data_IF_478808022021
#
_entry.id   IF_478808022021
#
_cell.length_a   1.000
_cell.length_b   1.000
_cell.length_c   1.000
_cell.angle_alpha   90.00
_cell.angle_beta   90.00
_cell.angle_gamma   90.00
#
_symmetry.space_group_name_H-M   'P 1'
#
loop_
_entity.id
_entity.type
_entity.pdbx_description
1 polymer ?
#
# COMPACT_ATOMS: atom_id res chain seq x y z
N UNK A 1 44.66 -10.11 -6.21
CA UNK A 1 43.85 -9.30 -4.83
C UNK A 1 43.09 -8.71 -6.12
N UNK A 2 41.14 -8.68 -5.37
CA UNK A 2 40.73 -8.09 -6.45
C UNK A 2 40.36 -6.32 -5.24
N UNK A 3 40.72 -5.40 -6.20
CA UNK A 3 40.71 -3.96 -5.51
C UNK A 3 38.97 -3.95 -5.32
N UNK A 4 39.01 -4.07 -3.57
CA UNK A 4 37.88 -3.21 -3.18
C UNK A 4 37.64 -2.16 -2.88
N UNK A 5 37.09 -1.37 -3.65
CA UNK A 5 36.95 -0.06 -3.15
C UNK A 5 36.99 1.42 -4.07
N UNK A 6 37.07 0.97 -5.23
CA UNK A 6 36.91 2.41 -5.83
C UNK A 6 35.81 2.29 -6.93
N UNK A 7 34.88 2.92 -6.19
CA UNK A 7 33.85 3.76 -7.11
C UNK A 7 33.94 3.65 -8.86
N UNK A 8 32.97 3.03 -9.54
CA UNK A 8 33.63 3.69 -11.26
C UNK A 8 32.82 5.06 -11.36
N UNK A 9 33.60 5.38 -12.41
CA UNK A 9 33.24 6.48 -13.11
C UNK A 9 31.74 6.65 -13.80
N UNK A 10 31.32 7.92 -13.46
CA UNK A 10 29.64 8.01 -13.31
C UNK A 10 29.12 7.84 -15.39
N UNK A 11 30.26 8.28 -16.05
CA UNK A 11 29.99 7.82 -17.20
C UNK A 11 29.66 6.71 -17.72
N UNK A 12 30.75 5.62 -17.03
CA UNK A 12 31.05 3.98 -17.12
C UNK A 12 29.32 3.82 -16.70
N UNK A 13 28.92 4.10 -15.20
CA UNK A 13 27.84 3.39 -14.79
C UNK A 13 26.27 3.55 -15.77
N UNK A 14 26.14 4.77 -16.11
CA UNK A 14 25.90 5.40 -17.48
C UNK A 14 25.67 4.51 -18.83
N UNK A 15 27.10 4.28 -19.03
CA UNK A 15 27.14 3.42 -20.43
C UNK A 15 26.02 2.04 -20.22
N UNK A 16 26.70 1.11 -18.74
CA UNK A 16 26.52 -0.14 -18.86
C UNK A 16 24.80 0.10 -18.64
N UNK A 17 24.30 1.04 -18.18
CA UNK A 17 23.17 0.89 -17.68
C UNK A 17 22.11 1.63 -19.07
N UNK A 18 22.95 2.10 -19.78
CA UNK A 18 22.07 2.61 -20.92
C UNK A 18 22.21 1.57 -22.65
N UNK A 19 23.12 0.80 -22.48
CA UNK A 19 23.90 0.34 -23.33
C UNK A 19 22.97 -1.11 -23.67
N UNK A 20 22.77 -1.54 -24.96
CA UNK A 20 21.71 -2.78 -24.65
C UNK A 20 22.38 -3.93 -25.72
N UNK A 21 23.87 -3.56 -25.17
CA UNK A 21 25.04 -4.94 -26.16
C UNK A 21 25.04 -5.93 -24.69
N UNK A 22 25.96 -6.95 -25.40
CA UNK A 22 26.31 -8.02 -24.70
C UNK A 22 27.32 -7.61 -23.98
N UNK A 23 27.30 -8.52 -22.61
CA UNK A 23 28.32 -8.44 -21.55
C UNK A 23 29.68 -8.35 -21.60
N UNK A 24 30.32 -8.81 -22.73
CA UNK A 24 31.46 -9.11 -24.23
C UNK A 24 31.87 -7.42 -24.17
N UNK A 25 30.91 -6.91 -25.13
CA UNK A 25 30.86 -5.75 -26.03
C UNK A 25 31.20 -4.21 -24.44
N UNK A 26 30.15 -4.81 -23.78
CA UNK A 26 30.45 -3.40 -23.15
C UNK A 26 32.01 -3.60 -21.83
N UNK A 27 32.25 -5.06 -21.55
CA UNK A 27 33.28 -4.98 -21.44
C UNK A 27 34.57 -4.23 -22.16
N UNK A 28 34.70 -4.70 -23.23
CA UNK A 28 35.42 -3.81 -24.49
C UNK A 28 35.61 -2.70 -24.40
N UNK A 29 34.27 -2.41 -24.62
CA UNK A 29 33.83 -0.58 -24.81
C UNK A 29 34.48 0.01 -23.39
N UNK A 30 34.38 -0.34 -22.40
CA UNK A 30 34.57 0.18 -20.98
C UNK A 30 36.09 0.19 -20.98
N UNK A 31 37.16 -0.50 -21.25
CA UNK A 31 38.46 -1.09 -21.22
C UNK A 31 39.15 -0.40 -22.30
N UNK A 32 38.53 -0.02 -23.35
CA UNK A 32 38.80 1.00 -24.78
C UNK A 32 38.96 2.56 -24.36
N UNK A 33 37.71 2.34 -23.92
CA UNK A 33 37.65 4.42 -23.92
C UNK A 33 38.15 4.46 -22.21
N UNK A 34 38.15 4.46 -21.31
CA UNK A 34 38.19 4.06 -20.08
C UNK A 34 39.34 3.73 -19.23
N UNK A 35 39.96 2.71 -19.90
CA UNK A 35 41.26 1.62 -19.78
C UNK A 35 40.85 0.64 -18.21
N UNK A 36 39.58 1.06 -18.08
CA UNK A 36 39.08 0.03 -16.60
C UNK A 36 38.68 -1.19 -17.32
N UNK A 37 39.44 -2.26 -16.71
CA UNK A 37 38.54 -3.70 -16.91
C UNK A 37 37.94 -3.86 -15.63
N UNK A 38 36.40 -4.27 -16.09
CA UNK A 38 35.28 -4.93 -15.05
C UNK A 38 34.71 -5.91 -15.63
N UNK A 39 34.38 -6.55 -14.30
CA UNK A 39 34.00 -8.38 -14.41
C UNK A 39 32.34 -7.80 -15.05
N UNK A 40 31.82 -9.37 -14.91
CA UNK A 40 30.49 -9.42 -15.26
C UNK A 40 29.46 -9.04 -14.67
N UNK A 41 29.95 -9.49 -13.54
CA UNK A 41 29.11 -9.30 -12.28
C UNK A 41 28.97 -7.79 -12.29
N UNK A 42 29.86 -6.84 -12.27
CA UNK A 42 29.59 -5.40 -11.73
C UNK A 42 28.42 -5.09 -13.19
N UNK A 43 28.81 -5.22 -14.65
CA UNK A 43 27.75 -5.11 -15.42
C UNK A 43 26.63 -5.55 -14.68
N UNK A 44 26.14 -6.78 -14.48
CA UNK A 44 24.80 -7.24 -14.08
C UNK A 44 24.68 -6.83 -12.98
N UNK A 45 25.19 -6.39 -12.20
CA UNK A 45 24.86 -5.44 -11.23
C UNK A 45 24.50 -3.90 -11.37
N UNK A 46 25.05 -3.20 -12.28
CA UNK A 46 24.29 -2.04 -12.58
C UNK A 46 22.74 -2.29 -13.32
N UNK A 47 23.47 -2.93 -14.66
CA UNK A 47 21.80 -3.65 -14.75
C UNK A 47 20.52 -4.15 -14.12
N UNK A 48 21.19 -4.57 -12.89
CA UNK A 48 19.85 -5.12 -12.66
C UNK A 48 19.48 -3.80 -11.31
N UNK A 49 20.25 -2.37 -10.95
CA UNK A 49 19.58 -1.43 -10.73
C UNK A 49 18.68 -0.97 -11.10
N UNK A 50 19.06 -0.98 -12.50
CA UNK A 50 18.09 0.06 -13.30
C UNK A 50 16.95 -0.73 -13.28
N UNK A 51 16.77 -1.51 -13.49
CA UNK A 51 15.44 -2.67 -12.97
C UNK A 51 14.48 -2.51 -11.78
N UNK A 52 15.35 -1.98 -11.04
CA UNK A 52 15.52 -1.86 -9.23
C UNK A 52 14.51 -0.17 -9.07
N UNK A 53 14.96 0.58 -10.07
CA UNK A 53 15.02 1.87 -9.95
C UNK A 53 13.72 2.33 -10.83
N UNK A 54 12.51 1.76 -11.40
CA UNK A 54 11.73 1.77 -12.61
C UNK A 54 10.49 2.95 -11.66
N UNK A 55 10.56 3.71 -12.41
CA UNK A 55 9.83 5.36 -12.11
C UNK A 55 8.27 4.61 -11.44
N UNK A 56 7.61 5.08 -10.52
CA UNK A 56 6.08 4.83 -9.97
C UNK A 56 5.40 5.64 -11.43
N UNK A 57 3.97 4.67 -11.97
CA UNK A 57 3.11 5.80 -12.79
C UNK A 57 2.30 5.77 -11.96
N UNK A 58 2.06 6.85 -11.27
CA UNK A 58 0.75 7.13 -10.46
C UNK A 58 -0.69 7.55 -11.44
N UNK A 59 -0.29 7.63 -12.87
CA UNK A 59 -1.42 8.40 -13.69
C UNK A 59 -1.47 7.51 -14.02
N UNK A 60 -0.92 5.66 -14.13
CA UNK A 60 -1.93 4.92 -14.46
C UNK A 60 -3.28 4.08 -13.41
N UNK A 61 -3.48 4.64 -12.84
CA UNK A 61 -4.29 4.49 -11.52
C UNK A 61 -5.11 5.73 -11.60
N UNK A 62 -6.53 4.92 -11.38
CA UNK A 62 -7.64 6.72 -10.97
C UNK A 62 -6.91 7.34 -9.64
N UNK A 63 -7.50 8.17 -9.35
CA UNK A 63 -7.10 8.98 -8.01
C UNK A 63 -8.11 8.19 -6.70
N UNK A 64 -8.69 7.32 -7.16
CA UNK A 64 -9.81 6.98 -5.86
C UNK A 64 -8.94 5.86 -5.72
N UNK A 65 -8.23 5.19 -6.65
CA UNK A 65 -7.44 3.54 -6.25
C UNK A 65 -5.86 4.29 -5.27
N UNK A 66 -5.63 5.15 -6.09
CA UNK A 66 -4.64 5.76 -5.18
C UNK A 66 -4.78 6.03 -3.85
N UNK A 67 -5.35 6.81 -3.44
CA UNK A 67 -6.56 6.99 -2.06
C UNK A 67 -6.35 5.98 -1.42
N UNK A 68 -7.29 5.10 -1.73
CA UNK A 68 -7.66 4.09 -1.09
C UNK A 68 -6.16 3.14 -0.29
N UNK A 69 -5.54 3.04 -1.62
CA UNK A 69 -4.16 2.49 -1.14
C UNK A 69 -3.42 3.20 -0.35
N UNK A 70 -3.56 4.63 -0.30
CA UNK A 70 -2.83 5.30 0.67
C UNK A 70 -3.43 5.03 2.10
N UNK A 71 -4.39 5.34 2.19
CA UNK A 71 -5.64 4.82 3.46
C UNK A 71 -4.90 3.83 4.00
N UNK A 72 -5.34 2.58 2.91
CA UNK A 72 -4.89 1.66 3.74
C UNK A 72 -3.35 1.12 4.31
N UNK A 73 -2.43 1.66 3.62
CA UNK A 73 -1.05 1.79 3.85
C UNK A 73 -1.15 2.66 5.55
N UNK A 74 -1.80 3.44 5.18
CA UNK A 74 -1.89 4.85 6.85
C UNK A 74 -1.81 3.53 8.07
N UNK A 75 -3.36 3.06 7.54
CA UNK A 75 -3.56 2.17 8.70
C UNK A 75 -2.58 1.01 9.02
N UNK A 76 -2.50 -0.11 8.02
CA UNK A 76 -1.91 -1.29 8.24
C UNK A 76 -0.46 -1.70 7.61
N UNK A 77 -0.26 -0.33 6.90
CA UNK A 77 1.44 -0.10 6.38
C UNK A 77 2.50 0.31 7.11
N UNK A 78 3.75 -0.31 6.43
CA UNK A 78 5.00 -0.40 7.23
C UNK A 78 5.93 -0.11 5.92
N UNK A 79 6.97 0.78 6.69
CA UNK A 79 8.13 1.20 5.66
C UNK A 79 9.58 0.62 6.52
N UNK A 80 10.42 0.04 5.95
CA UNK A 80 11.81 -0.21 6.13
C UNK A 80 12.74 -0.08 5.45
N UNK A 81 13.76 -0.03 5.87
CA UNK A 81 15.07 0.88 4.89
C UNK A 81 15.87 -0.24 5.82
N UNK A 82 16.26 -1.44 4.89
CA UNK A 82 17.31 -2.29 5.40
C UNK A 82 18.70 -1.69 4.70
N UNK A 83 19.83 -1.72 5.60
CA UNK A 83 20.87 -1.68 4.70
C UNK A 83 21.67 -2.67 4.99
N UNK A 84 22.10 -3.30 3.40
CA UNK A 84 22.69 -4.82 3.40
C UNK A 84 24.21 -4.36 2.70
N UNK A 85 24.12 -5.40 2.60
CA UNK A 85 26.52 -5.79 2.12
C UNK A 85 26.32 -4.84 0.48
N UNK A 86 25.17 -4.79 -0.09
CA UNK A 86 24.57 -4.41 -1.38
C UNK A 86 23.72 -2.93 -1.78
N UNK A 87 23.74 -2.75 -0.82
CA UNK A 87 23.43 -1.12 -0.71
C UNK A 87 21.60 -1.17 0.01
N UNK A 88 21.04 -0.43 0.21
CA UNK A 88 20.03 0.18 0.61
C UNK A 88 19.06 -0.52 -0.08
N UNK A 89 17.65 -1.19 0.83
CA UNK A 89 16.54 -2.14 0.53
C UNK A 89 15.19 -1.23 0.89
N UNK A 90 14.89 -0.56 0.24
CA UNK A 90 13.28 0.49 0.48
C UNK A 90 11.93 -0.92 0.35
N UNK A 91 11.63 -1.25 1.48
CA UNK A 91 10.67 -2.73 1.54
C UNK A 91 9.32 -1.68 2.42
N UNK A 92 8.27 -1.69 1.52
CA UNK A 92 6.81 -1.86 1.84
C UNK A 92 6.13 -2.94 2.32
N UNK A 93 5.57 -2.96 3.14
CA UNK A 93 4.82 -4.05 3.82
C UNK A 93 3.34 -3.21 4.55
N UNK A 94 2.39 -4.24 3.75
CA UNK A 94 0.66 -4.06 4.29
C UNK A 94 0.70 -5.38 5.16
N UNK A 95 0.15 -5.70 6.03
CA UNK A 95 -0.43 -6.94 6.79
C UNK A 95 -1.86 -6.72 7.49
N UNK A 96 -2.19 -8.32 6.66
CA UNK A 96 -3.37 -7.95 6.29
C UNK A 96 -3.92 -9.13 7.18
N UNK A 97 -5.58 -9.69 7.25
CA UNK A 97 -6.13 -10.93 7.65
C UNK A 97 -5.80 -11.95 7.11
N UNK A 98 -5.64 -13.38 7.13
CA UNK A 98 -5.62 -13.90 6.11
C UNK A 98 -6.48 -15.02 5.79
N UNK A 99 -7.78 -14.45 6.62
CA UNK A 99 -9.04 -15.08 6.77
C UNK A 99 -10.06 -14.10 5.97
N UNK A 100 -9.57 -12.21 6.75
CA UNK A 100 -10.66 -11.77 6.16
C UNK A 100 -10.86 -10.81 5.25
N UNK A 101 -9.58 -10.65 4.57
CA UNK A 101 -9.14 -9.81 4.05
C UNK A 101 -8.53 -10.01 2.38
N UNK A 102 -8.57 -11.06 1.55
CA UNK A 102 -8.34 -12.25 0.39
C UNK A 102 -8.66 -10.75 -0.06
N UNK A 103 -9.95 -10.19 -0.50
CA UNK A 103 -9.89 -8.95 -1.71
C UNK A 103 -9.66 -8.05 -1.66
N UNK A 104 -9.00 -7.37 -0.77
CA UNK A 104 -8.20 -6.40 0.08
C UNK A 104 -6.94 -6.64 -0.52
N UNK A 105 -6.28 -7.51 -0.04
CA UNK A 105 -5.13 -7.70 -0.85
C UNK A 105 -4.78 -8.12 -1.95
N UNK A 106 -6.25 -8.51 -2.81
CA UNK A 106 -6.00 -8.80 -4.29
C UNK A 106 -6.35 -7.11 -4.94
N UNK A 107 -7.13 -6.54 -4.59
CA UNK A 107 -6.97 -4.84 -4.99
C UNK A 107 -5.36 -4.52 -4.59
N UNK A 108 -5.00 -4.34 -3.42
CA UNK A 108 -3.53 -3.93 -3.10
C UNK A 108 -2.69 -4.35 -4.09
N UNK A 109 -2.72 -5.97 -4.52
CA UNK A 109 -1.88 -6.41 -5.44
C UNK A 109 -1.72 -5.57 -6.65
N UNK A 110 -3.33 -5.63 -7.41
CA UNK A 110 -3.52 -5.30 -8.80
C UNK A 110 -3.32 -3.78 -8.95
N UNK A 111 -3.79 -3.00 -7.78
CA UNK A 111 -2.89 -1.56 -7.90
C UNK A 111 -1.86 -0.86 -7.78
N UNK A 112 -0.63 -1.85 -7.02
CA UNK A 112 1.37 -2.21 -7.12
C UNK A 112 1.68 -2.74 -8.48
N UNK A 113 0.82 -3.63 -8.91
CA UNK A 113 1.57 -4.19 -10.24
C UNK A 113 1.00 -2.96 -11.45
N UNK A 114 -0.40 -2.05 -11.46
CA UNK A 114 -0.26 -0.58 -12.14
C UNK A 114 0.38 0.03 -12.24
N UNK A 115 0.95 -0.02 -11.52
CA UNK A 115 1.75 1.26 -10.95
C UNK A 115 2.75 0.88 -11.04
N UNK A 116 3.58 0.02 -11.38
CA UNK A 116 4.82 -0.72 -12.17
C UNK A 116 5.87 -1.67 -10.99
N UNK A 117 5.78 -1.50 -9.48
CA UNK A 117 6.45 -2.33 -8.57
C UNK A 117 6.15 -3.77 -8.87
N UNK A 118 6.58 -4.78 -8.67
CA UNK A 118 6.07 -6.20 -8.36
C UNK A 118 6.08 -6.57 -7.18
N UNK A 119 4.60 -6.50 -6.53
CA UNK A 119 4.59 -7.07 -5.48
C UNK A 119 4.65 -9.00 -5.05
N UNK A 120 4.58 -9.03 -4.16
CA UNK A 120 4.42 -10.29 -3.60
C UNK A 120 4.03 -10.60 -2.35
N UNK A 121 3.26 -11.57 -2.21
CA UNK A 121 2.36 -12.40 -1.12
C UNK A 121 3.87 -12.92 -0.18
N UNK A 122 3.26 -12.85 1.15
CA UNK A 122 4.28 -13.50 1.79
C UNK A 122 3.27 -13.67 3.17
N UNK A 123 2.95 -15.37 3.31
CA UNK A 123 2.57 -15.86 4.48
C UNK A 123 3.88 -15.06 5.83
N UNK A 124 2.67 -14.48 7.20
CA UNK A 124 3.24 -14.15 8.25
C UNK A 124 2.27 -14.59 10.30
N UNK A 125 2.47 -15.69 9.91
CA UNK A 125 1.75 -16.13 11.09
C UNK A 125 0.12 -16.55 10.58
N UNK A 126 -0.52 -15.63 11.24
CA UNK A 126 -2.05 -15.29 11.45
C UNK A 126 -2.22 -14.61 10.05
N UNK A 127 -1.36 -13.89 9.16
CA UNK A 127 -1.49 -13.07 8.58
C UNK A 127 -1.19 -13.00 7.15
N UNK A 128 -1.02 -12.46 6.23
CA UNK A 128 -0.38 -12.34 5.02
C UNK A 128 0.40 -10.64 4.76
N UNK A 129 1.03 -10.56 4.07
CA UNK A 129 1.95 -9.52 4.24
C UNK A 129 2.04 -9.09 2.53
N UNK A 130 1.45 -7.84 1.83
CA UNK A 130 1.69 -7.16 0.47
C UNK A 130 2.79 -6.84 0.82
N UNK A 131 3.82 -7.58 0.14
CA UNK A 131 5.66 -6.74 0.33
C UNK A 131 5.74 -6.18 -1.24
N UNK A 132 6.41 -5.26 -1.26
CA UNK A 132 7.07 -5.00 -2.22
C UNK A 132 8.23 -3.91 -2.10
N UNK A 133 9.40 -4.04 -3.17
CA UNK A 133 10.93 -3.46 -2.74
C UNK A 133 10.65 -2.41 -3.81
N UNK A 134 10.50 -0.92 -3.33
CA UNK A 134 10.58 0.17 -4.77
C UNK A 134 11.05 1.46 -3.92
N UNK A 135 12.21 1.98 -4.31
CA UNK A 135 12.47 3.42 -3.67
C UNK A 135 11.25 4.81 -3.62
N UNK A 136 11.17 4.94 -5.48
CA UNK A 136 10.39 5.78 -5.50
C UNK A 136 8.92 5.55 -4.72
N UNK A 137 8.05 4.30 -4.59
CA UNK A 137 7.06 4.20 -4.09
C UNK A 137 7.26 4.46 -2.77
N UNK A 138 8.55 4.24 -2.10
CA UNK A 138 9.09 4.25 -0.58
C UNK A 138 8.90 6.05 -0.08
N UNK A 139 9.27 6.61 -0.91
CA UNK A 139 9.10 8.24 -0.84
C UNK A 139 7.59 8.60 -1.26
N UNK A 140 6.70 8.14 -1.78
CA UNK A 140 5.73 8.66 -2.33
C UNK A 140 4.82 7.97 -1.30
N UNK A 141 4.61 7.19 -0.47
CA UNK A 141 3.85 6.70 0.85
C UNK A 141 4.08 7.84 1.52
N UNK A 142 2.77 8.08 2.29
CA UNK A 142 2.78 8.80 3.57
C UNK A 142 2.29 8.47 4.63
N UNK A 143 2.23 7.84 5.80
CA UNK A 143 1.30 7.43 6.94
C UNK A 143 1.00 8.30 7.69
N UNK A 144 0.89 10.02 7.30
CA UNK A 144 -0.26 11.03 7.57
C UNK A 144 -1.00 11.57 6.80
N UNK A 145 -2.79 11.84 6.98
CA UNK A 145 -3.76 12.48 5.77
C UNK A 145 -2.87 13.76 4.96
N UNK A 146 -3.14 13.85 4.11
CA UNK A 146 -2.48 15.25 3.56
C UNK A 146 -3.60 15.99 4.77
N UNK A 147 -3.23 17.52 4.24
CA UNK A 147 -3.56 18.90 5.36
C UNK A 147 -4.58 19.22 4.71
N UNK A 148 -4.65 18.49 3.34
CA UNK A 148 -6.09 19.40 2.43
C UNK A 148 -7.41 18.36 3.16
N UNK A 149 -6.72 17.86 3.56
CA UNK A 149 -7.94 16.60 4.24
C UNK A 149 -8.05 15.40 3.02
N UNK A 150 -9.20 14.51 3.64
CA UNK A 150 -8.88 13.04 3.22
C UNK A 150 -10.14 13.00 2.34
N UNK A 151 -10.17 12.09 1.24
CA UNK A 151 -11.37 11.57 0.24
C UNK A 151 -12.05 10.34 1.08
N UNK A 152 -13.19 10.16 0.39
CA UNK A 152 -14.07 9.25 0.65
C UNK A 152 -13.04 7.59 0.23
N UNK A 153 -12.49 7.68 -0.92
CA UNK A 153 -11.72 6.32 -1.14
C UNK A 153 -10.55 6.29 0.23
N UNK A 154 -9.76 7.68 0.30
CA UNK A 154 -8.95 6.99 1.22
C UNK A 154 -9.60 7.22 3.07
N UNK A 155 -10.69 7.25 3.14
CA UNK A 155 -11.01 6.94 4.57
C UNK A 155 -11.72 5.34 4.52
N UNK A 156 -12.20 4.95 3.63
CA UNK A 156 -12.44 3.54 2.78
C UNK A 156 -11.27 2.87 3.07
N UNK A 157 -10.25 3.42 2.41
CA UNK A 157 -8.19 2.16 2.81
C UNK A 157 -8.68 2.44 3.84
N UNK A 158 -8.59 3.28 4.85
CA UNK A 158 -8.10 3.34 6.20
C UNK A 158 -8.90 2.10 6.81
N UNK A 159 -10.47 2.33 6.75
CA UNK A 159 -11.22 1.64 7.16
C UNK A 159 -10.88 -0.11 7.11
N UNK A 160 -10.90 -0.18 5.38
CA UNK A 160 -10.42 -1.37 5.18
C UNK A 160 -9.25 -2.36 5.71
N UNK A 161 -8.25 -1.34 6.15
CA UNK A 161 -6.85 -1.81 7.56
C UNK A 161 -7.38 -2.23 8.41
N UNK A 162 -7.47 -1.06 9.86
CA UNK A 162 -8.65 -1.05 11.10
C UNK A 162 -9.50 -1.39 11.31
N UNK A 163 -10.81 -0.90 10.46
CA UNK A 163 -11.68 -1.63 10.46
C UNK A 163 -12.30 -2.52 10.88
N UNK A 164 -13.08 -2.68 12.00
CA UNK A 164 -13.66 -3.98 12.31
C UNK A 164 -15.43 -3.79 11.83
N UNK A 165 -16.32 -4.80 11.13
CA UNK A 165 -17.37 -5.07 11.10
C UNK A 165 -18.09 -5.31 12.33
N UNK A 166 -19.64 -4.67 12.40
CA UNK A 166 -20.14 -4.57 13.88
C UNK A 166 -21.64 -4.25 13.69
N UNK A 167 -22.19 -5.58 13.16
CA UNK A 167 -23.69 -5.62 12.73
C UNK A 167 -24.04 -4.41 11.50
N UNK A 168 -24.18 -3.32 11.49
CA UNK A 168 -25.01 -1.83 10.92
C UNK A 168 -23.78 -0.98 11.31
N UNK A 169 -22.69 -1.29 11.61
CA UNK A 169 -21.19 -0.07 11.74
C UNK A 169 -20.40 -0.40 11.16
N UNK A 170 -19.31 0.26 11.25
CA UNK A 170 -17.80 0.15 11.37
C UNK A 170 -17.26 0.47 12.39
N UNK A 171 -16.30 -0.29 13.60
CA UNK A 171 -15.86 -0.03 14.78
C UNK A 171 -14.12 0.33 13.76
N UNK A 172 -13.73 1.63 13.30
CA UNK A 172 -12.36 2.37 13.52
C UNK A 172 -11.63 2.32 14.70
N UNK A 173 -10.48 1.64 14.66
CA UNK A 173 -9.83 2.21 16.33
C UNK A 173 -8.18 2.40 15.68
N UNK A 174 -7.62 3.60 16.47
CA UNK A 174 -5.85 3.88 16.18
C UNK A 174 -5.45 4.34 16.98
N UNK A 175 -4.19 3.91 17.60
CA UNK A 175 -3.41 4.18 18.56
C UNK A 175 -1.89 4.44 18.55
N UNK A 176 -1.90 4.05 17.04
CA UNK A 176 -0.15 4.10 16.38
C UNK A 176 -0.35 5.42 15.59
N UNK A 177 -1.15 5.84 14.98
CA UNK A 177 -0.98 7.37 13.85
C UNK A 177 -2.46 7.87 14.47
N UNK A 178 -1.93 8.73 15.38
CA UNK A 178 -3.35 9.74 15.99
C UNK A 178 -4.08 11.11 14.79
N UNK A 179 -3.04 11.14 14.00
CA UNK A 179 -3.46 12.12 12.86
C UNK A 179 -4.18 11.27 11.64
N UNK A 180 -4.13 9.82 11.66
CA UNK A 180 -4.63 9.22 10.71
C UNK A 180 -6.51 9.50 11.59
N UNK A 181 -6.47 8.91 12.75
CA UNK A 181 -7.79 8.98 13.20
C UNK A 181 -8.62 10.53 13.27
N UNK A 182 -8.12 11.66 13.71
CA UNK A 182 -8.25 12.80 13.43
C UNK A 182 -8.39 13.16 12.05
N UNK A 183 -7.97 13.15 10.75
CA UNK A 183 -8.13 13.27 9.54
C UNK A 183 -9.71 12.84 9.56
N UNK A 184 -9.53 11.47 9.73
CA UNK A 184 -11.21 10.56 9.54
C UNK A 184 -12.37 11.37 10.32
N UNK A 185 -11.57 11.64 11.67
CA UNK A 185 -12.79 12.12 12.52
C UNK A 185 -13.23 13.45 12.01
N UNK A 186 -12.75 14.35 11.34
CA UNK A 186 -12.76 15.54 10.69
C UNK A 186 -13.64 15.54 9.20
N UNK A 187 -12.85 14.58 8.57
CA UNK A 187 -13.83 14.48 7.16
C UNK A 187 -15.15 13.78 7.72
N UNK A 188 -15.72 13.33 8.62
CA UNK A 188 -16.95 13.21 8.94
C UNK A 188 -17.52 14.27 9.32
N UNK A 189 -16.88 14.95 10.06
CA UNK A 189 -17.36 15.96 11.08
C UNK A 189 -18.07 16.89 9.86
N UNK A 190 -16.86 17.61 8.81
CA UNK A 190 -16.95 18.46 7.47
C UNK A 190 -18.31 17.53 6.69
N UNK A 191 -19.07 16.64 6.63
CA UNK A 191 -19.64 15.82 5.92
C UNK A 191 -20.90 16.09 6.63
N UNK A 192 -20.90 16.78 7.62
CA UNK A 192 -22.07 16.75 8.46
C UNK A 192 -22.80 15.83 8.98
N UNK A 193 -21.81 14.39 9.23
CA UNK A 193 -22.52 13.19 8.86
C UNK A 193 -22.76 12.49 10.68
N UNK A 194 -22.87 12.25 11.29
CA UNK A 194 -22.77 11.83 12.84
C UNK A 194 -22.11 10.36 12.85
N UNK A 195 -20.67 10.40 13.96
CA UNK A 195 -19.95 9.53 14.53
C UNK A 195 -19.76 9.71 15.79
N UNK A 196 -19.92 8.55 16.36
CA UNK A 196 -19.46 8.67 17.56
C UNK A 196 -18.02 8.22 17.92
N UNK A 197 -17.36 8.85 18.71
CA UNK A 197 -15.59 9.06 19.18
C UNK A 197 -15.61 8.77 20.43
N UNK A 198 -14.44 7.83 21.13
CA UNK A 198 -14.21 7.56 22.66
C UNK A 198 -12.78 7.14 22.75
N UNK A 199 -12.07 7.45 23.89
CA UNK A 199 -11.01 6.96 24.01
C UNK A 199 -10.59 5.90 25.02
N UNK A 200 -10.11 4.49 25.10
CA UNK A 200 -9.95 3.53 26.13
C UNK A 200 -8.98 4.23 27.10
N UNK A 201 -8.59 3.14 28.13
CA UNK A 201 -7.61 2.88 28.90
C UNK A 201 -6.23 3.22 27.98
N UNK A 202 -5.03 3.47 28.06
CA UNK A 202 -4.16 3.16 26.87
C UNK A 202 -3.96 4.16 25.66
N UNK A 203 -4.89 5.74 25.63
CA UNK A 203 -4.61 6.35 24.71
C UNK A 203 -5.23 5.97 23.00
N UNK A 204 -6.07 4.71 23.12
CA UNK A 204 -6.27 3.94 22.25
C UNK A 204 -7.70 4.19 21.70
N UNK A 205 -8.06 5.19 20.62
CA UNK A 205 -8.98 5.69 20.31
C UNK A 205 -9.96 5.06 19.10
N UNK A 206 -10.99 5.28 19.67
CA UNK A 206 -12.27 4.24 18.73
C UNK A 206 -13.45 5.38 18.20
N UNK A 207 -13.60 4.67 16.81
CA UNK A 207 -15.37 5.57 15.96
C UNK A 207 -16.28 4.64 15.76
N UNK A 208 -17.14 4.79 16.33
CA UNK A 208 -18.24 4.12 15.50
C UNK A 208 -18.99 4.85 14.32
N UNK A 209 -18.55 4.39 13.10
CA UNK A 209 -19.55 4.74 12.20
C UNK A 209 -21.05 4.04 11.71
N UNK A 210 -21.92 4.57 11.62
CA UNK A 210 -22.87 4.03 11.24
C UNK A 210 -23.10 3.73 10.07
N UNK A 211 -23.75 2.25 9.42
CA UNK A 211 -24.05 2.55 7.95
C UNK A 211 -24.39 3.43 7.23
N UNK A 212 -25.22 4.55 7.56
CA UNK A 212 -26.12 5.00 6.69
C UNK A 212 -25.37 6.17 6.74
N UNK A 213 -24.06 6.57 7.61
CA UNK A 213 -22.76 7.57 7.16
C UNK A 213 -22.06 7.27 6.17
N UNK A 214 -21.32 5.82 6.70
CA UNK A 214 -20.32 5.19 5.20
C UNK A 214 -21.74 5.32 3.61
N UNK A 215 -22.82 5.25 3.43
CA UNK A 215 -23.58 5.62 2.78
C UNK A 215 -23.75 6.88 1.93
N UNK A 216 -23.49 8.02 2.91
CA UNK A 216 -23.63 9.58 2.93
C UNK A 216 -22.64 10.14 2.51
N UNK A 217 -21.29 9.45 3.21
CA UNK A 217 -20.33 9.92 2.67
C UNK A 217 -19.75 9.26 1.20
N UNK A 218 -20.32 8.27 0.59
CA UNK A 218 -19.86 7.42 -0.21
C UNK A 218 -18.68 6.69 -0.07
N UNK A 219 -18.13 6.56 1.39
CA UNK A 219 -17.25 5.38 1.59
C UNK A 219 -17.32 4.16 1.45
N UNK A 220 -18.43 3.77 1.98
CA UNK A 220 -19.54 2.41 1.27
C UNK A 220 -19.28 1.76 0.18
N UNK A 221 -19.05 2.68 -1.31
CA UNK A 221 -18.65 2.27 -2.41
C UNK A 221 -17.02 2.01 -2.85
N UNK A 222 -16.19 2.35 -1.85
CA UNK A 222 -14.68 2.05 -1.70
C UNK A 222 -14.40 1.24 -1.20
N UNK A 223 -14.76 1.08 -0.08
CA UNK A 223 -14.59 0.11 0.96
C UNK A 223 -15.08 -0.97 1.41
N UNK A 224 -14.09 -2.30 0.88
CA UNK A 224 -14.27 -3.58 0.58
C UNK A 224 -14.80 -4.57 1.93
N UNK A 225 -14.61 -3.85 2.97
CA UNK A 225 -15.00 -4.08 4.31
C UNK A 225 -16.37 -3.28 4.92
N UNK A 226 -16.68 -2.41 4.34
CA UNK A 226 -18.19 -1.71 5.17
C UNK A 226 -19.67 -2.10 3.55
N UNK A 227 -18.97 -2.63 2.72
CA UNK A 227 -19.61 -3.72 1.76
C UNK A 227 -20.45 -4.87 2.18
N UNK A 228 -19.60 -5.27 2.98
CA UNK A 228 -19.87 -6.83 4.09
C UNK A 228 -20.95 -6.43 4.73
N UNK A 229 -21.41 -5.43 5.84
CA UNK A 229 -22.43 -4.93 5.94
C UNK A 229 -23.83 -4.65 5.04
N UNK A 230 -23.85 -4.47 3.96
CA UNK A 230 -25.03 -4.22 3.01
C UNK A 230 -25.40 -6.02 2.84
N UNK A 231 -24.15 -6.56 2.49
CA UNK A 231 -24.19 -7.99 2.55
C UNK A 231 -25.10 -9.10 3.63
N UNK A 232 -25.21 -8.66 4.93
CA UNK A 232 -25.66 -9.02 6.05
C UNK A 232 -27.18 -8.42 6.15
N UNK A 233 -26.94 -7.36 6.09
CA UNK A 233 -28.43 -7.10 5.85
C UNK A 233 -30.01 -7.11 4.87
N UNK A 234 -29.02 -7.68 3.80
CA UNK A 234 -29.42 -8.38 2.81
C UNK A 234 -30.25 -9.90 2.68
N UNK A 235 -29.54 -10.41 3.79
CA UNK A 235 -29.80 -11.60 4.52
C UNK A 235 -30.80 -11.66 5.05
N UNK A 236 -30.60 -11.15 6.37
CA UNK A 236 -31.89 -10.59 7.36
C UNK A 236 -33.15 -10.08 6.68
N UNK A 237 -33.61 -9.79 5.58
CA UNK A 237 -34.49 -9.48 5.24
C UNK A 237 -34.73 -10.53 4.18
N UNK A 238 -34.48 -11.30 3.41
CA UNK A 238 -34.88 -12.49 3.14
C UNK A 238 -35.33 -13.40 3.61
N UNK A 239 -35.03 -13.86 4.79
CA UNK A 239 -35.30 -14.86 5.92
C UNK A 239 -37.09 -14.76 6.91
N UNK A 240 -37.25 -13.61 6.34
CA UNK A 240 -38.88 -12.86 6.80
C UNK A 240 -39.96 -13.39 5.75
N UNK A 241 -39.90 -12.95 4.45
CA UNK A 241 -40.53 -13.60 3.66
C UNK A 241 -41.48 -14.47 3.16
N UNK A 242 -41.05 -15.67 3.53
CA UNK A 242 -41.20 -17.33 3.26
C UNK A 242 -41.99 -17.87 4.66
N UNK A 243 -42.56 -16.92 6.08
CA UNK A 243 -43.72 -17.79 6.79
C UNK A 243 -44.96 -17.07 6.52
N UNK A 244 -45.82 -16.23 5.57
CA UNK A 244 -46.87 -15.99 5.81
C UNK A 244 -47.70 -17.21 4.90
N UNK A 245 -48.19 -18.32 4.12
CA UNK A 245 -48.94 -19.24 3.59
C UNK A 245 -49.47 -20.24 4.15
N UNK A 246 -50.68 -20.25 4.45
CA UNK A 246 -51.06 -21.51 4.58
C UNK A 246 -51.89 -22.26 5.80
N UNK A 247 -52.85 -21.25 6.83
CA UNK A 247 -53.80 -22.31 7.08
C UNK A 247 -55.14 -21.70 6.38
#
# INVERSE_FOLDING_TARGET
>A
MSPVGKRLPKEVITLIKTQKSSYKEIQDNVERLWKIRIPKSTISYYRRQRARTKAIDLEAVSREDWDWFQGLFSADGNKTLNRGNYGKHYIIRISLSMNDDPAIAKKCMRILRTIGPKPMIVPCGNCIQVRVSSKNLYFALKKQPSSDGVSPAYVAGAIDGDGTVDHHAIQFGQSRVPELFDGIALFFRRSSTPVSTWSTKNNYRRMYIPYQTLKKTLVLSFSLRAQRIRQSLGRERGDYSDGAGEI
#
